data_IF_684933836040
#
_entry.id   IF_684933836040
#
_cell.length_a   1.000
_cell.length_b   1.000
_cell.length_c   1.000
_cell.angle_alpha   90.00
_cell.angle_beta   90.00
_cell.angle_gamma   90.00
#
_symmetry.space_group_name_H-M   'P 1'
#
loop_
_entity.id
_entity.type
_entity.pdbx_description
1 polymer ?
#
# COMPACT_ATOMS: atom_id res chain seq x y z
N UNK A 1 -17.58 22.92 4.61
CA UNK A 1 -17.56 21.81 5.42
C UNK A 1 -18.75 21.23 5.26
N UNK A 2 -18.72 19.80 5.41
CA UNK A 2 -20.11 18.97 4.95
C UNK A 2 -20.98 19.26 5.61
N UNK A 3 -22.34 18.88 5.17
CA UNK A 3 -23.73 19.21 5.91
C UNK A 3 -23.90 17.69 6.36
N UNK A 4 -23.47 16.59 6.13
CA UNK A 4 -23.71 15.45 5.86
C UNK A 4 -22.07 15.10 5.53
N UNK A 5 -21.17 14.24 6.32
CA UNK A 5 -19.79 13.59 5.89
C UNK A 5 -20.97 11.63 5.82
N UNK A 6 -19.61 11.30 4.82
CA UNK A 6 -19.94 10.14 3.97
C UNK A 6 -20.42 9.10 5.28
N UNK A 7 -21.02 8.35 5.07
CA UNK A 7 -21.58 7.38 6.62
C UNK A 7 -20.23 6.21 6.02
N UNK A 8 -19.73 5.58 7.33
CA UNK A 8 -18.63 3.96 6.94
C UNK A 8 -19.55 3.28 6.55
N UNK A 9 -19.05 2.30 5.18
CA UNK A 9 -19.63 1.09 4.72
C UNK A 9 -20.95 1.62 4.01
N UNK A 10 -21.18 3.02 3.74
CA UNK A 10 -22.57 3.44 2.87
C UNK A 10 -21.62 3.67 1.14
N UNK A 11 -23.22 4.25 0.76
CA UNK A 11 -22.87 4.02 -1.02
C UNK A 11 -21.56 4.72 -1.42
N UNK A 12 -21.09 5.72 -0.58
CA UNK A 12 -19.02 6.32 -0.71
C UNK A 12 -18.17 5.38 -0.50
N UNK A 13 -18.20 4.19 0.51
CA UNK A 13 -17.24 3.59 0.48
C UNK A 13 -17.49 2.33 -0.74
N UNK A 14 -18.41 2.34 -1.02
CA UNK A 14 -19.24 0.77 -1.90
C UNK A 14 -18.31 1.49 -3.12
N UNK A 15 -18.59 2.55 -3.48
CA UNK A 15 -18.03 3.15 -5.16
C UNK A 15 -16.56 2.92 -4.91
N UNK A 16 -15.87 3.27 -4.27
CA UNK A 16 -14.12 2.92 -4.03
C UNK A 16 -13.98 1.30 -3.95
N UNK A 17 -14.56 0.74 -3.11
CA UNK A 17 -14.47 -0.61 -3.23
C UNK A 17 -14.57 -1.03 -4.81
N UNK A 18 -15.40 -0.89 -5.06
CA UNK A 18 -15.91 -1.42 -6.85
C UNK A 18 -15.12 -1.08 -7.61
N UNK A 19 -14.81 0.80 -8.13
CA UNK A 19 -13.82 0.95 -8.46
C UNK A 19 -12.44 0.30 -8.18
N UNK A 20 -12.08 0.08 -6.67
CA UNK A 20 -10.50 -0.93 -6.65
C UNK A 20 -10.99 -2.18 -7.21
N UNK A 21 -11.94 -3.15 -7.38
CA UNK A 21 -12.30 -4.24 -7.63
C UNK A 21 -11.80 -4.11 -9.26
N UNK A 22 -12.49 -3.27 -10.43
CA UNK A 22 -12.75 -3.33 -11.52
C UNK A 22 -10.73 -2.81 -11.43
N UNK A 23 -10.21 -1.81 -10.61
CA UNK A 23 -8.99 -1.66 -11.52
C UNK A 23 -7.64 -2.34 -11.09
N UNK A 24 -8.32 -3.40 -10.34
CA UNK A 24 -7.80 -4.59 -10.16
C UNK A 24 -7.51 -5.50 -10.90
N UNK A 25 -8.74 -5.99 -11.17
CA UNK A 25 -9.11 -6.34 -13.00
C UNK A 25 -8.29 -6.13 -13.65
N UNK A 26 -8.44 -5.03 -14.14
CA UNK A 26 -7.46 -4.34 -15.27
C UNK A 26 -6.03 -4.50 -14.84
N UNK A 27 -5.38 -4.44 -13.63
CA UNK A 27 -4.14 -4.55 -13.31
C UNK A 27 -3.22 -6.06 -13.82
N UNK A 28 -4.29 -6.78 -13.07
CA UNK A 28 -4.16 -8.06 -13.49
C UNK A 28 -4.14 -8.35 -15.35
N UNK A 29 -5.01 -8.01 -15.82
CA UNK A 29 -5.28 -7.96 -17.43
C UNK A 29 -3.59 -7.45 -18.28
N UNK A 30 -3.62 -6.08 -17.59
CA UNK A 30 -2.21 -5.51 -18.56
C UNK A 30 -1.15 -6.19 -17.35
N UNK A 31 -0.81 -6.68 -16.20
CA UNK A 31 -0.19 -7.13 -15.72
C UNK A 31 0.56 -8.25 -17.01
N UNK A 32 -0.40 -9.28 -16.88
CA UNK A 32 -0.19 -10.06 -17.67
C UNK A 32 0.42 -9.64 -19.19
N UNK A 33 -0.77 -8.74 -19.65
CA UNK A 33 0.42 -7.93 -21.09
C UNK A 33 1.62 -7.49 -21.03
N UNK A 34 1.71 -7.24 -19.88
CA UNK A 34 3.42 -6.35 -19.98
C UNK A 34 4.37 -7.74 -18.97
N UNK A 35 4.23 -9.39 -18.96
CA UNK A 35 4.90 -9.48 -18.97
C UNK A 35 6.31 -9.30 -19.90
N UNK A 36 7.54 -10.48 -19.40
CA UNK A 36 8.76 -10.37 -20.21
C UNK A 36 9.95 -9.53 -20.62
N UNK A 37 10.89 -9.93 -20.61
CA UNK A 37 11.90 -8.73 -19.73
C UNK A 37 11.93 -7.56 -20.73
N UNK A 38 11.71 -7.31 -22.37
CA UNK A 38 11.69 -6.77 -23.23
C UNK A 38 10.49 -5.46 -22.91
N UNK A 39 9.56 -6.11 -22.54
CA UNK A 39 8.66 -4.83 -21.57
C UNK A 39 8.90 -4.43 -20.65
N UNK A 40 10.23 -4.55 -19.68
CA UNK A 40 10.39 -4.07 -18.54
C UNK A 40 10.60 -2.71 -18.37
N UNK A 41 11.70 -1.89 -19.40
CA UNK A 41 11.37 -0.46 -19.27
C UNK A 41 10.22 0.32 -19.50
N UNK A 42 9.17 -0.73 -20.25
CA UNK A 42 7.68 0.14 -20.13
C UNK A 42 6.67 -0.22 -18.93
N UNK A 43 6.78 -1.28 -18.15
CA UNK A 43 6.72 -1.45 -16.77
C UNK A 43 7.00 -0.38 -15.71
N UNK A 44 8.40 -0.24 -15.62
CA UNK A 44 8.37 0.65 -14.93
C UNK A 44 7.99 2.16 -15.34
N UNK A 45 8.17 2.71 -16.72
CA UNK A 45 7.56 3.86 -16.46
C UNK A 45 6.07 3.74 -15.98
N UNK A 46 5.34 3.14 -16.48
CA UNK A 46 3.55 2.90 -15.73
C UNK A 46 3.92 3.39 -14.41
N UNK A 47 4.45 2.54 -13.68
CA UNK A 47 4.89 2.61 -12.12
C UNK A 47 5.84 4.30 -12.01
N UNK A 48 6.32 4.63 -12.40
CA UNK A 48 6.81 5.72 -12.25
C UNK A 48 6.04 7.04 -12.40
N UNK A 49 5.36 6.78 -13.67
CA UNK A 49 4.11 7.84 -13.71
C UNK A 49 3.09 7.72 -13.22
N UNK A 50 2.79 6.61 -12.65
CA UNK A 50 1.74 6.87 -11.35
C UNK A 50 2.20 7.26 -10.03
N UNK A 51 3.36 6.95 -9.43
CA UNK A 51 4.04 7.72 -8.67
C UNK A 51 4.18 9.18 -8.84
N UNK A 52 4.48 9.51 -9.31
CA UNK A 52 4.61 10.99 -10.19
C UNK A 52 3.26 11.54 -9.94
N UNK A 53 1.91 10.73 -10.16
CA UNK A 53 0.91 11.09 -10.34
C UNK A 53 0.40 10.95 -8.78
N UNK A 54 0.86 10.28 -8.20
CA UNK A 54 0.43 9.85 -6.84
C UNK A 54 1.32 11.34 -6.21
N UNK A 55 2.23 11.54 -6.28
CA UNK A 55 3.13 12.48 -5.76
C UNK A 55 2.37 14.16 -5.95
N UNK A 56 1.77 14.26 -7.34
CA UNK A 56 1.09 15.73 -8.12
C UNK A 56 -0.05 15.43 -6.34
N UNK A 57 -0.69 14.80 -6.48
CA UNK A 57 -2.49 14.80 -5.97
C UNK A 57 -1.69 15.00 -4.13
N UNK A 58 -0.87 14.43 -3.86
CA UNK A 58 -0.49 14.57 -2.46
C UNK A 58 0.05 16.31 -2.05
N UNK A 59 0.68 16.52 -2.88
CA UNK A 59 1.20 18.43 -3.03
C UNK A 59 0.01 18.89 -3.10
N UNK A 60 -1.15 18.46 -4.15
CA UNK A 60 -2.26 19.47 -4.56
C UNK A 60 -2.79 19.50 -3.19
N UNK A 61 -3.03 18.14 -1.97
CA UNK A 61 -3.89 18.23 -0.71
C UNK A 61 -3.23 18.74 -0.03
N UNK A 62 -1.55 18.79 -0.03
CA UNK A 62 -0.73 19.49 1.14
C UNK A 62 -1.15 21.09 1.20
N UNK A 63 -1.00 21.48 -0.15
CA UNK A 63 -1.50 22.44 -0.57
C UNK A 63 -2.80 23.53 0.13
N UNK A 64 -4.12 22.65 -0.60
CA UNK A 64 -5.44 22.21 0.21
C UNK A 64 -5.38 22.54 2.04
N UNK A 65 -4.40 21.78 2.28
CA UNK A 65 -4.71 21.56 4.27
C UNK A 65 -3.75 23.17 4.28
N UNK A 66 -2.60 23.42 3.89
CA UNK A 66 -2.12 24.78 4.39
C UNK A 66 -3.68 26.05 4.08
N UNK A 67 -3.66 25.92 3.20
CA UNK A 67 -4.72 26.83 2.56
C UNK A 67 -6.10 27.28 3.54
N UNK A 68 -6.41 26.00 4.39
CA UNK A 68 -6.78 25.69 5.16
C UNK A 68 -6.63 25.70 7.10
N UNK A 69 -5.38 26.40 6.93
CA UNK A 69 -4.45 26.45 8.72
C UNK A 69 -4.91 24.59 9.34
N UNK A 70 -4.44 23.97 8.51
CA UNK A 70 -4.71 22.72 8.76
C UNK A 70 -3.42 21.46 8.71
N UNK A 71 -2.27 22.83 8.17
CA UNK A 71 -0.77 21.79 8.30
C UNK A 71 -0.47 21.20 9.64
N UNK A 72 -0.09 20.29 9.32
CA UNK A 72 0.29 19.52 10.94
C UNK A 72 1.27 18.24 10.47
N UNK A 73 1.40 17.56 11.37
CA UNK A 73 2.53 16.61 11.17
C UNK A 73 2.40 15.37 10.20
N UNK A 74 1.44 15.33 10.00
CA UNK A 74 0.46 14.51 9.14
C UNK A 74 0.96 14.71 8.01
N UNK A 75 1.11 15.47 7.54
CA UNK A 75 1.81 16.28 5.79
C UNK A 75 3.19 15.53 5.62
N UNK A 76 4.21 14.73 6.46
CA UNK A 76 5.20 14.44 6.53
C UNK A 76 4.62 12.61 5.61
N UNK A 77 5.57 12.53 4.53
CA UNK A 77 4.50 11.10 4.14
C UNK A 77 5.36 9.70 4.83
N UNK A 78 5.39 9.46 6.23
CA UNK A 78 5.82 8.73 7.04
C UNK A 78 4.91 7.88 6.99
N UNK A 79 3.39 7.92 6.72
CA UNK A 79 2.51 6.62 6.86
C UNK A 79 2.51 5.71 5.67
N UNK A 80 2.33 4.40 6.30
CA UNK A 80 2.83 2.76 5.34
C UNK A 80 2.02 3.06 4.09
N UNK A 81 0.54 3.89 4.15
CA UNK A 81 0.14 4.30 2.42
C UNK A 81 1.13 5.44 2.10
N UNK A 82 1.67 6.46 2.74
CA UNK A 82 2.60 7.49 1.86
C UNK A 82 3.69 6.93 1.47
N UNK A 83 4.61 5.99 2.18
CA UNK A 83 5.74 5.87 1.87
C UNK A 83 5.79 5.31 0.43
N UNK A 84 4.51 5.49 -0.64
CA UNK A 84 4.86 5.01 -1.99
C UNK A 84 5.11 6.66 -2.54
N UNK A 85 5.01 7.32 -2.47
CA UNK A 85 5.37 8.52 -2.99
C UNK A 85 6.69 8.88 -2.99
N UNK A 86 7.50 8.18 -1.93
CA UNK A 86 8.98 8.14 -2.35
C UNK A 86 9.22 6.62 -3.05
N UNK A 87 8.93 5.87 -3.07
CA UNK A 87 9.18 4.52 -3.48
C UNK A 87 8.91 4.28 -4.92
N UNK A 88 7.24 4.59 -5.41
CA UNK A 88 6.76 4.37 -6.46
C UNK A 88 7.52 5.37 -7.71
N UNK A 89 7.77 6.66 -7.64
CA UNK A 89 8.84 6.81 -8.60
C UNK A 89 10.11 6.56 -9.44
N UNK A 90 10.31 5.96 -8.51
CA UNK A 90 11.62 4.92 -8.02
C UNK A 90 12.43 4.11 -9.66
N UNK A 91 11.09 3.14 -10.10
CA UNK A 91 11.57 1.79 -10.64
C UNK A 91 12.22 2.22 -12.17
N UNK A 92 11.78 3.38 -13.17
CA UNK A 92 12.47 3.47 -14.10
C UNK A 92 13.41 3.87 -13.99
N UNK A 93 14.40 4.34 -12.86
CA UNK A 93 15.45 5.06 -12.75
C UNK A 93 16.35 4.29 -11.60
N UNK A 94 16.06 3.08 -11.11
CA UNK A 94 16.96 1.93 -10.64
C UNK A 94 17.51 0.66 -11.54
N UNK A 95 18.71 0.68 -11.22
CA UNK A 95 19.56 -0.41 -12.52
C UNK A 95 19.24 -1.83 -11.59
N UNK A 96 19.52 -2.70 -12.58
CA UNK A 96 18.63 -3.90 -11.88
C UNK A 96 19.57 -4.81 -10.78
N UNK A 97 18.85 -5.29 -9.68
CA UNK A 97 20.08 -6.03 -8.99
C UNK A 97 19.08 -6.41 -7.48
N UNK A 98 19.70 -6.16 -6.61
CA UNK A 98 18.83 -6.51 -5.23
C UNK A 98 18.03 -5.32 -4.31
N UNK A 99 18.42 -3.81 -4.47
CA UNK A 99 17.67 -2.83 -4.26
C UNK A 99 16.20 -2.57 -4.85
N UNK A 100 16.41 -3.00 -6.13
CA UNK A 100 15.67 -2.98 -7.19
C UNK A 100 13.93 -3.97 -6.91
N UNK A 101 14.80 -5.16 -6.40
CA UNK A 101 13.92 -6.34 -6.05
C UNK A 101 12.97 -6.03 -4.51
N UNK A 102 14.08 -5.43 -3.75
CA UNK A 102 13.54 -4.69 -2.59
C UNK A 102 12.55 -3.71 -2.68
N UNK A 103 12.42 -2.56 -3.71
CA UNK A 103 11.45 -1.65 -4.11
C UNK A 103 10.46 -2.17 -5.02
N UNK A 104 10.74 -2.84 -5.62
CA UNK A 104 9.92 -3.63 -5.92
C UNK A 104 8.69 -4.72 -5.13
N UNK A 105 9.58 -5.76 -4.31
CA UNK A 105 9.10 -6.38 -3.34
C UNK A 105 8.06 -5.68 -2.56
N UNK A 106 8.67 -4.58 -2.15
CA UNK A 106 8.12 -3.29 -1.19
C UNK A 106 6.21 -2.82 -2.11
N UNK A 107 6.61 -2.58 -2.92
CA UNK A 107 5.49 -2.33 -3.83
C UNK A 107 4.15 -3.17 -4.04
N UNK A 108 4.54 -4.53 -4.62
CA UNK A 108 3.91 -5.45 -4.79
C UNK A 108 3.41 -5.87 -3.39
N UNK A 109 3.82 -6.30 -2.16
CA UNK A 109 2.88 -6.74 -1.29
C UNK A 109 2.91 -6.12 -0.22
N UNK A 110 3.65 -5.17 0.42
CA UNK A 110 3.28 -4.44 1.81
C UNK A 110 2.90 -3.40 1.69
N UNK A 111 2.67 -2.51 -0.20
CA UNK A 111 1.96 -1.56 -0.43
C UNK A 111 0.53 -1.90 -0.60
N UNK A 112 0.55 -2.79 -1.86
CA UNK A 112 -0.74 -3.53 -1.88
C UNK A 112 -1.74 -3.96 -0.73
N UNK A 113 -1.38 -4.22 0.36
CA UNK A 113 -1.74 -4.86 2.05
C UNK A 113 -1.95 -3.78 2.55
N UNK A 114 -1.20 -2.64 2.47
CA UNK A 114 -1.80 -0.97 3.18
C UNK A 114 -2.92 -0.64 2.49
N UNK A 115 -3.31 -0.66 0.75
CA UNK A 115 -4.15 -0.52 -0.01
C UNK A 115 -5.44 -1.32 0.71
N UNK A 116 -5.45 -2.57 0.56
CA UNK A 116 -6.50 -3.62 0.89
C UNK A 116 -6.76 -3.11 2.60
N UNK A 117 -6.00 -3.11 3.26
CA UNK A 117 -6.17 -2.39 4.74
C UNK A 117 -6.91 -1.28 4.73
N UNK A 118 -6.80 -0.53 4.41
CA UNK A 118 -7.59 0.65 4.39
C UNK A 118 -8.97 0.62 3.65
N UNK A 119 -9.44 0.15 2.56
CA UNK A 119 -11.34 -0.65 2.56
C UNK A 119 -11.65 -1.40 3.71
N UNK A 120 -11.26 -1.83 3.94
CA UNK A 120 -11.07 -3.51 4.98
C UNK A 120 -11.88 -2.56 6.38
N UNK A 121 -10.95 -1.47 6.71
CA UNK A 121 -11.08 -0.32 7.99
C UNK A 121 -11.35 0.36 7.50
N UNK A 122 -12.12 1.49 7.06
CA UNK A 122 -12.35 2.79 6.33
C UNK A 122 -12.22 3.89 7.46
N UNK A 123 -12.16 3.80 8.35
CA UNK A 123 -12.40 4.82 9.61
C UNK A 123 -11.46 5.93 8.97
N UNK A 124 -9.99 5.89 8.64
CA UNK A 124 -9.35 6.88 8.62
C UNK A 124 -9.97 7.61 6.85
N UNK A 125 -10.70 6.98 6.01
CA UNK A 125 -11.13 7.53 4.92
C UNK A 125 -12.43 9.03 5.51
N UNK A 126 -13.40 8.55 6.33
CA UNK A 126 -13.94 9.03 7.18
C UNK A 126 -14.32 10.14 8.00
N UNK A 127 -13.05 10.33 8.07
CA UNK A 127 -12.01 11.38 9.84
C UNK A 127 -12.21 12.21 8.74
N UNK A 128 -11.77 12.63 7.59
CA UNK A 128 -11.76 13.42 7.26
C UNK A 128 -12.82 14.65 6.71
N UNK A 129 -11.92 16.06 7.21
CA UNK A 129 -13.63 16.99 7.39
C UNK A 129 -13.76 17.56 5.87
N UNK A 130 -13.46 17.15 4.92
CA UNK A 130 -13.85 17.29 3.36
C UNK A 130 -14.21 16.25 2.78
N UNK A 131 -14.80 16.50 1.79
CA UNK A 131 -15.25 15.28 0.93
C UNK A 131 -14.16 15.38 -0.23
N UNK A 132 -13.22 16.53 -0.80
CA UNK A 132 -12.39 16.52 -1.81
C UNK A 132 -10.99 15.42 -0.79
N UNK A 133 -10.46 15.81 0.09
CA UNK A 133 -9.84 14.77 1.31
C UNK A 133 -10.20 13.44 1.11
N UNK A 134 -11.54 13.08 0.93
CA UNK A 134 -12.16 11.57 1.30
C UNK A 134 -11.28 11.10 -0.38
N UNK A 135 -12.28 11.56 -1.19
CA UNK A 135 -12.05 11.38 -2.85
C UNK A 135 -10.57 11.28 -3.26
N UNK A 136 -9.66 12.03 -2.68
CA UNK A 136 -8.11 12.07 -2.94
C UNK A 136 -7.84 10.46 -2.06
N UNK A 137 -8.17 10.55 -0.81
CA UNK A 137 -7.58 9.05 -0.44
C UNK A 137 -8.18 8.05 -1.02
N UNK A 138 -9.64 7.58 -1.05
CA UNK A 138 -9.72 6.68 -1.84
C UNK A 138 -9.29 6.47 -3.11
N UNK A 139 -8.76 7.59 -3.95
CA UNK A 139 -8.18 6.92 -5.33
C UNK A 139 -6.91 6.94 -4.89
N UNK A 140 -6.46 7.33 -4.07
CA UNK A 140 -4.86 7.34 -3.59
C UNK A 140 -4.56 5.75 -3.42
N UNK A 141 -5.47 5.30 -2.89
CA UNK A 141 -5.55 3.85 -2.54
C UNK A 141 -5.51 2.92 -3.33
N UNK A 142 -7.10 2.95 -3.93
CA UNK A 142 -7.12 2.46 -5.25
C UNK A 142 -5.80 1.92 -6.08
N UNK A 143 -5.07 3.52 -6.61
CA UNK A 143 -3.83 3.41 -7.20
C UNK A 143 -2.90 2.54 -6.77
N UNK A 144 -2.63 2.64 -5.29
CA UNK A 144 -1.79 1.94 -4.59
C UNK A 144 -2.22 0.28 -5.08
N UNK A 145 -3.14 -0.14 -4.68
CA UNK A 145 -3.49 -1.46 -5.05
C UNK A 145 -3.60 -2.19 -6.36
N UNK A 146 -3.52 -1.22 -7.32
CA UNK A 146 -3.72 -1.29 -8.82
C UNK A 146 -1.92 -1.47 -9.66
N UNK A 147 -1.58 -0.31 -8.69
CA UNK A 147 0.16 -0.34 -8.94
C UNK A 147 0.70 -1.46 -8.57
N UNK A 148 0.50 -2.14 -7.08
CA UNK A 148 1.28 -3.40 -6.56
C UNK A 148 0.69 -4.55 -7.52
N UNK A 149 -0.69 -5.22 -7.67
CA UNK A 149 -1.14 -5.81 -8.57
C UNK A 149 -0.11 -6.12 -10.09
N UNK A 150 -0.62 -4.51 -10.54
CA UNK A 150 -0.05 -4.63 -12.04
C UNK A 150 1.99 -5.52 -11.44
N UNK A 151 2.35 -4.95 -10.97
CA UNK A 151 3.85 -5.42 -10.63
C UNK A 151 3.72 -6.80 -10.02
N UNK A 152 3.17 -7.10 -9.52
CA UNK A 152 3.22 -8.86 -9.37
C UNK A 152 2.36 -9.59 -10.64
N UNK A 153 1.79 -9.28 -11.25
CA UNK A 153 1.12 -9.86 -12.60
C UNK A 153 2.35 -9.79 -13.75
N UNK A 154 2.57 -8.42 -13.52
CA UNK A 154 3.71 -8.62 -14.90
C UNK A 154 4.97 -8.84 -14.40
N UNK A 155 5.65 -9.35 -13.62
CA UNK A 155 6.48 -9.73 -13.55
C UNK A 155 6.64 -11.37 -13.09
N UNK A 156 7.42 -11.93 -13.74
CA UNK A 156 7.50 -13.75 -13.91
C UNK A 156 7.74 -14.05 -12.77
N UNK A 157 9.22 -13.07 -11.68
CA UNK A 157 9.72 -13.91 -11.24
C UNK A 157 9.07 -13.77 -9.68
N UNK A 158 8.08 -13.04 -9.44
CA UNK A 158 6.52 -13.65 -8.28
C UNK A 158 6.09 -14.73 -8.44
N UNK A 159 5.80 -15.09 -9.60
CA UNK A 159 5.53 -16.77 -10.07
C UNK A 159 6.08 -17.77 -9.66
N UNK A 160 7.02 -17.56 -10.04
CA UNK A 160 8.55 -18.66 -10.06
C UNK A 160 9.42 -18.39 -8.36
N UNK A 161 9.55 -17.57 -7.64
CA UNK A 161 10.70 -17.35 -6.56
C UNK A 161 9.85 -15.92 -5.69
N UNK A 162 8.17 -16.42 -5.40
CA UNK A 162 7.47 -15.33 -4.78
C UNK A 162 7.94 -14.65 -3.13
N UNK A 163 8.29 -16.51 -2.66
CA UNK A 163 8.34 -16.03 -1.11
C UNK A 163 10.05 -15.34 -1.26
N UNK A 164 10.78 -15.67 -2.26
CA UNK A 164 12.49 -14.71 -2.00
C UNK A 164 11.60 -13.32 -2.59
N UNK A 165 11.11 -12.91 -3.40
CA UNK A 165 10.80 -11.35 -3.50
C UNK A 165 9.84 -11.27 -2.63
N UNK A 166 8.74 -11.80 -1.79
CA UNK A 166 8.55 -11.44 -0.32
C UNK A 166 9.67 -11.03 0.64
N UNK A 167 10.48 -11.88 0.81
CA UNK A 167 11.74 -11.62 1.76
C UNK A 167 12.60 -10.61 1.65
N UNK A 168 13.16 -10.45 0.50
CA UNK A 168 13.32 -8.94 -0.26
C UNK A 168 12.90 -8.00 -0.11
N UNK A 169 11.20 -7.68 0.33
CA UNK A 169 10.64 -6.51 0.88
C UNK A 169 11.13 -6.39 2.31
N UNK A 170 11.33 -6.88 2.68
CA UNK A 170 11.28 -6.53 4.66
C UNK A 170 12.48 -5.78 4.44
N UNK A 171 13.29 -5.81 4.43
CA UNK A 171 14.32 -4.65 4.74
C UNK A 171 14.03 -3.57 4.47
N UNK A 172 13.59 -3.24 3.49
CA UNK A 172 12.26 -1.90 3.05
C UNK A 172 11.74 -1.61 4.09
N UNK A 173 10.68 -2.19 4.00
CA UNK A 173 9.44 -2.71 5.40
C UNK A 173 10.06 -1.70 6.59
N UNK A 174 11.45 -2.71 7.13
CA UNK A 174 11.79 -2.23 8.23
C UNK A 174 12.42 -0.83 8.29
N UNK A 175 12.70 -0.55 7.30
CA UNK A 175 13.80 0.77 7.31
C UNK A 175 12.58 2.23 7.59
N UNK A 176 11.23 1.89 6.84
CA UNK A 176 10.08 2.89 7.22
C UNK A 176 9.66 2.23 8.41
N UNK A 177 9.75 1.40 9.15
CA UNK A 177 9.10 1.19 10.37
C UNK A 177 10.08 2.03 11.41
N UNK A 178 11.33 2.27 10.96
CA UNK A 178 12.46 2.74 12.12
C UNK A 178 12.26 3.99 11.87
N UNK A 179 12.01 4.55 10.62
CA UNK A 179 11.82 5.79 10.09
C UNK A 179 10.79 6.66 11.09
N UNK A 180 9.53 5.69 10.92
CA UNK A 180 8.26 6.03 11.30
C UNK A 180 8.54 6.22 12.99
N UNK A 181 9.00 5.09 13.49
CA UNK A 181 9.31 5.36 15.29
C UNK A 181 10.13 6.47 15.48
N UNK A 182 11.36 6.77 14.94
CA UNK A 182 12.09 7.70 15.08
C UNK A 182 11.08 9.35 14.99
N UNK A 183 10.18 9.32 13.65
CA UNK A 183 9.39 10.56 13.61
C UNK A 183 8.44 10.08 14.86
N UNK A 184 7.85 9.62 15.09
CA UNK A 184 6.74 9.42 16.57
C UNK A 184 7.80 10.34 17.70
N UNK A 185 8.84 9.75 17.76
CA UNK A 185 9.51 10.23 19.00
C UNK A 185 9.90 11.57 19.02
N UNK A 186 10.43 12.29 17.39
CA UNK A 186 10.88 13.26 17.59
C UNK A 186 9.61 14.46 17.66
N UNK A 187 7.84 14.12 17.02
CA UNK A 187 6.81 14.50 16.99
C UNK A 187 6.86 14.58 18.80
N UNK A 188 6.54 13.73 19.55
CA UNK A 188 6.28 13.83 20.50
C UNK A 188 6.85 14.25 21.66
N UNK A 189 8.45 14.90 21.34
CA UNK A 189 9.48 15.33 21.55
C UNK A 189 9.06 17.21 21.86
N UNK A 190 8.77 17.14 20.57
CA UNK A 190 7.95 18.69 20.37
C UNK A 190 6.78 19.09 20.96
N UNK A 191 5.72 18.02 20.37
CA UNK A 191 4.53 18.20 20.86
C UNK A 191 3.93 16.78 22.04
N UNK A 192 4.31 16.85 23.15
CA UNK A 192 3.46 15.41 24.19
C UNK A 192 2.07 15.22 23.80
N UNK A 193 1.31 16.27 23.39
CA UNK A 193 0.04 16.09 22.93
C UNK A 193 -0.52 15.56 21.61
N UNK A 194 0.92 15.67 20.68
CA UNK A 194 0.67 14.78 19.49
C UNK A 194 -0.32 13.60 19.34
N UNK A 195 -1.48 13.70 18.15
CA UNK A 195 -2.12 12.48 17.64
C UNK A 195 -1.52 12.00 16.78
N UNK A 196 -0.31 12.20 16.39
CA UNK A 196 0.63 12.01 15.44
C UNK A 196 0.60 10.49 15.47
N UNK A 197 0.89 9.66 14.41
CA UNK A 197 0.62 8.22 14.80
C UNK A 197 1.58 7.32 13.50
N UNK A 198 2.30 7.35 13.22
CA UNK A 198 3.06 6.66 12.10
C UNK A 198 3.09 5.19 12.18
N UNK A 199 3.07 4.79 11.08
CA UNK A 199 2.60 3.56 11.42
C UNK A 199 1.68 2.73 12.63
N UNK A 200 1.14 3.63 12.92
CA UNK A 200 0.27 3.06 13.98
C UNK A 200 1.50 2.40 15.58
N UNK A 201 2.18 3.54 15.34
CA UNK A 201 3.69 3.07 16.51
C UNK A 201 3.88 4.07 17.51
N UNK A 202 3.06 5.08 17.71
CA UNK A 202 3.26 6.09 18.24
C UNK A 202 2.90 5.40 19.55
N UNK A 203 3.39 5.14 20.60
CA UNK A 203 3.34 4.67 21.84
C UNK A 203 2.66 5.47 23.16
N UNK A 204 1.96 6.70 22.58
CA UNK A 204 0.88 7.52 23.20
C UNK A 204 -0.44 7.74 22.15
N UNK A 205 0.11 7.23 21.02
CA UNK A 205 -0.77 7.60 19.97
C UNK A 205 -2.59 6.91 20.10
N UNK A 206 -3.27 7.04 19.37
CA UNK A 206 -4.58 6.35 19.51
C UNK A 206 -4.56 5.26 19.33
N UNK A 207 -5.55 4.33 19.71
CA UNK A 207 -5.65 2.68 19.78
C UNK A 207 -6.10 2.51 17.81
N UNK A 208 -5.95 2.36 17.07
CA UNK A 208 -6.20 1.96 15.70
C UNK A 208 -6.11 0.59 15.24
N UNK A 209 -5.37 -0.18 15.53
CA UNK A 209 -5.62 -1.37 15.55
C UNK A 209 -6.33 -2.56 16.64
N UNK A 210 -7.58 -2.81 16.82
CA UNK A 210 -8.36 -2.99 17.34
C UNK A 210 -7.60 -4.33 18.52
N UNK A 211 -7.45 -5.28 17.64
CA UNK A 211 -6.89 -6.69 18.51
C UNK A 211 -5.44 -5.98 18.88
N UNK A 212 -4.30 -5.76 18.55
CA UNK A 212 -2.63 -5.07 18.67
C UNK A 212 -3.16 -4.19 19.91
N UNK A 213 -3.58 -3.58 19.39
CA UNK A 213 -3.91 -1.87 20.46
C UNK A 213 -4.64 -2.53 21.99
N UNK A 214 -5.64 -3.21 22.01
CA UNK A 214 -6.87 -3.36 23.21
C UNK A 214 -6.00 -4.62 23.85
N UNK A 215 -5.43 -5.57 23.37
CA UNK A 215 -4.72 -6.94 23.84
C UNK A 215 -3.73 -6.90 24.19
N UNK A 216 -2.69 -6.40 23.41
CA UNK A 216 -1.24 -6.72 23.37
C UNK A 216 -0.49 -5.01 24.08
N UNK A 217 -0.90 -4.48 23.23
CA UNK A 217 -0.26 -2.90 23.86
C UNK A 217 0.14 -3.12 25.14
N UNK A 218 -1.08 -2.74 26.03
CA UNK A 218 -1.63 -2.81 27.57
C UNK A 218 -0.59 -3.86 28.32
N UNK A 219 -0.07 -5.08 27.67
CA UNK A 219 0.30 -6.02 28.31
C UNK A 219 1.66 -6.50 28.00
N UNK A 220 2.55 -5.64 27.64
CA UNK A 220 3.73 -5.75 27.25
C UNK A 220 4.39 -4.49 26.77
N UNK A 221 5.71 -4.39 27.26
CA UNK A 221 6.51 -3.23 26.93
C UNK A 221 6.67 -2.51 25.13
N UNK A 222 6.79 -0.89 25.40
CA UNK A 222 6.74 -1.30 23.70
C UNK A 222 7.48 -1.43 22.59
N UNK A 223 8.67 -1.58 23.09
CA UNK A 223 9.95 -2.59 22.45
C UNK A 223 9.15 -4.27 22.28
N UNK A 224 8.40 -4.79 23.07
CA UNK A 224 7.69 -6.19 23.18
C UNK A 224 6.70 -5.71 21.97
N UNK A 225 5.69 -4.68 22.16
CA UNK A 225 4.73 -4.39 21.00
C UNK A 225 5.56 -4.34 20.14
N UNK A 226 6.00 -3.62 19.20
CA UNK A 226 7.01 -3.17 18.26
C UNK A 226 7.54 -4.65 17.28
N UNK A 227 7.72 -5.37 17.91
CA UNK A 227 8.09 -6.66 17.49
C UNK A 227 7.20 -7.60 16.94
N UNK A 228 5.80 -7.80 17.79
CA UNK A 228 4.52 -8.45 17.73
C UNK A 228 4.27 -7.47 16.74
N UNK A 229 4.02 -5.79 16.46
CA UNK A 229 3.41 -5.64 15.78
C UNK A 229 4.22 -5.83 13.71
N UNK A 230 5.20 -6.19 14.01
CA UNK A 230 5.84 -6.23 12.79
C UNK A 230 5.61 -7.61 12.33
N UNK A 231 6.09 -8.77 13.04
CA UNK A 231 5.13 -10.10 12.59
C UNK A 231 3.97 -9.80 12.23
N UNK A 232 2.84 -9.48 12.84
CA UNK A 232 1.34 -9.55 12.60
C UNK A 232 1.41 -8.60 11.06
N UNK A 233 2.14 -7.60 10.81
CA UNK A 233 1.94 -7.07 9.61
C UNK A 233 2.81 -7.86 8.70
N UNK A 234 3.80 -8.72 8.67
CA UNK A 234 4.51 -9.25 7.79
C UNK A 234 3.55 -10.33 7.65
N UNK A 235 2.91 -11.37 8.22
CA UNK A 235 1.53 -12.05 7.86
C UNK A 235 0.64 -11.55 6.95
N UNK A 236 0.22 -10.11 7.56
CA UNK A 236 -0.49 -9.83 6.82
C UNK A 236 -0.63 -8.97 5.13
N UNK A 237 0.80 -9.04 4.99
CA UNK A 237 1.34 -8.50 4.10
C UNK A 237 1.85 -9.80 2.98
N UNK A 238 1.13 -11.16 3.50
CA UNK A 238 1.52 -12.08 2.86
C UNK A 238 0.82 -12.69 2.29
N UNK A 239 -0.66 -12.36 2.86
CA UNK A 239 -1.86 -12.53 2.52
C UNK A 239 -2.14 -12.35 0.68
N UNK A 240 -2.21 -10.93 0.61
CA UNK A 240 -1.77 -10.72 -1.19
C UNK A 240 -1.02 -11.53 -1.77
N UNK A 241 -0.12 -11.93 -1.67
CA UNK A 241 0.79 -12.61 -1.84
C UNK A 241 0.28 -14.27 -2.53
N UNK A 242 -0.42 -14.95 -1.27
CA UNK A 242 -1.03 -15.70 -1.36
C UNK A 242 -2.28 -15.85 -2.66
N UNK A 243 -2.84 -15.02 -2.30
CA UNK A 243 -4.05 -14.81 -3.24
C UNK A 243 -3.59 -14.63 -4.28
N UNK A 244 -2.83 -13.47 -4.88
CA UNK A 244 -2.28 -13.61 -6.31
C UNK A 244 -1.63 -14.69 -6.96
N UNK A 245 -0.80 -15.44 -5.84
CA UNK A 245 0.03 -16.94 -6.67
C UNK A 245 -1.20 -17.43 -7.04
N UNK A 246 -2.36 -17.94 -6.41
CA UNK A 246 -3.06 -18.77 -6.17
C UNK A 246 -4.03 -18.26 -7.90
N UNK A 247 -4.71 -17.47 -7.89
CA UNK A 247 -4.92 -16.45 -9.26
C UNK A 247 -4.07 -16.77 -10.23
N UNK A 248 -2.55 -16.69 -10.28
CA UNK A 248 -1.62 -17.01 -11.08
C UNK A 248 -1.74 -18.31 -11.69
N UNK A 249 -1.87 -19.38 -11.00
CA UNK A 249 -2.39 -20.89 -10.87
C UNK A 249 -3.01 -21.08 -11.35
N UNK A 250 -3.81 -20.69 -11.26
CA UNK A 250 -5.53 -21.20 -11.98
C UNK A 250 -5.71 -20.18 -13.44
N UNK A 251 -5.24 -19.11 -13.72
CA UNK A 251 -4.63 -18.64 -14.79
C UNK A 251 -4.27 -19.55 -15.59
N UNK A 252 -2.86 -20.08 -15.37
CA UNK A 252 -1.64 -20.89 -15.60
C UNK A 252 -2.60 -22.60 -16.37
N UNK A 253 -3.32 -23.03 -15.32
CA UNK A 253 -3.95 -24.54 -15.64
C UNK A 253 -4.91 -23.79 -16.90
N UNK A 254 -5.61 -22.89 -16.93
CA UNK A 254 -6.82 -22.91 -17.83
C UNK A 254 -6.16 -22.89 -18.91
N UNK A 255 -5.30 -21.83 -19.12
CA UNK A 255 -4.65 -21.35 -20.36
C UNK A 255 -3.79 -22.87 -21.00
N UNK A 256 -3.10 -24.13 -19.96
CA UNK A 256 -2.99 -24.71 -20.68
C UNK A 256 -3.94 -25.72 -20.85
N UNK A 257 -5.07 -25.98 -20.37
CA UNK A 257 -5.78 -26.47 -20.78
C UNK A 257 -6.45 -26.41 -21.98
N UNK A 258 -6.55 -24.83 -22.42
CA UNK A 258 -6.96 -24.21 -23.99
C UNK A 258 -6.01 -25.19 -24.91
N UNK A 259 -4.47 -24.51 -24.50
CA UNK A 259 -3.84 -25.23 -25.47
C UNK A 259 -3.73 -26.95 -25.71
N UNK A 260 -4.06 -27.38 -24.94
CA UNK A 260 -3.91 -28.66 -25.14
C UNK A 260 -5.36 -29.02 -26.02
N UNK A 261 -6.21 -28.62 -25.90
CA UNK A 261 -7.63 -28.91 -26.87
C UNK A 261 -7.41 -28.15 -28.02
N UNK A 262 -6.74 -27.58 -28.16
CA UNK A 262 -6.34 -26.58 -29.53
C UNK A 262 -5.45 -27.42 -30.57
N UNK A 263 -4.51 -28.27 -29.83
CA UNK A 263 -4.07 -29.18 -30.51
C UNK A 263 -4.59 -30.62 -30.57
N UNK A 264 -5.64 -31.16 -30.07
CA UNK A 264 -6.47 -32.55 -30.71
C UNK A 264 -7.41 -32.23 -31.41
N UNK A 265 -7.99 -31.02 -31.45
CA UNK A 265 -8.31 -30.47 -32.62
C UNK A 265 -7.97 -30.17 -34.15
#
# INVERSE_FOLDING_TARGET
MWKHPPVKFGLFHIFFVLLAIVLLGIAIYFGYRFQGKEKQKKRDLILTITGLNLVAMDIGKMIFDFARHRADWSLVPLQLCSTALLILPLPYFLKEGKFRDCVYGYLAFIRTTAGICYFVNPTTLFEQPYIISCIHSGIYHVLIIASGTFLFFSNERYSKKGVICFLRSIPLFVFFTLLAVGGNSIALHLDPHTKLNYFFLNPKGPATIPVLDTLVRPRIPFAGYYFVYLGCRLICNFVPFLVFSLINLAVKKVKNQRTERVKEA
#
